data_IF_914373704462
#
_entry.id   IF_914373704462
#
_cell.length_a   1.000
_cell.length_b   1.000
_cell.length_c   1.000
_cell.angle_alpha   90.00
_cell.angle_beta   90.00
_cell.angle_gamma   90.00
#
_symmetry.space_group_name_H-M   'P 1'
#
loop_
_entity.id
_entity.type
_entity.pdbx_description
1 polymer ?
#
# COMPACT_ATOMS: atom_id res chain seq x y z
N UNK A 1 15.98 5.54 -2.20
CA UNK A 1 15.05 4.97 -2.95
C UNK A 1 15.04 3.27 -2.24
N UNK A 2 13.92 2.45 -1.25
CA UNK A 2 13.50 1.88 -0.79
C UNK A 2 12.93 0.18 -2.21
N UNK A 3 13.30 -0.63 -1.80
CA UNK A 3 12.89 -1.71 -2.76
C UNK A 3 11.66 -2.29 -1.71
N UNK A 4 10.48 -1.95 -2.27
CA UNK A 4 9.32 -3.20 -1.23
C UNK A 4 8.69 -4.26 -2.15
N UNK A 5 8.32 -5.01 -1.53
CA UNK A 5 8.10 -6.39 -2.02
C UNK A 5 6.62 -6.73 -1.79
N UNK A 6 5.81 -6.17 -2.41
CA UNK A 6 4.30 -6.77 -2.04
C UNK A 6 4.09 -8.15 -2.06
N UNK A 7 3.75 -9.29 -1.40
CA UNK A 7 3.53 -10.62 -1.60
C UNK A 7 2.47 -11.36 -1.63
N UNK A 8 1.94 -12.42 -1.77
CA UNK A 8 0.58 -12.79 -1.80
C UNK A 8 -0.15 -13.05 -0.46
N UNK A 9 0.33 -12.78 0.57
CA UNK A 9 0.37 -12.59 2.12
C UNK A 9 -0.82 -11.17 1.85
N UNK A 10 0.34 -10.32 2.23
CA UNK A 10 -0.14 -8.46 1.89
C UNK A 10 -1.10 -8.44 0.84
N UNK A 11 -1.41 -9.17 -0.20
CA UNK A 11 -2.85 -9.27 -0.98
C UNK A 11 -4.07 -10.00 -0.42
N UNK A 12 -3.29 -10.86 0.32
CA UNK A 12 -4.81 -11.75 1.11
C UNK A 12 -5.55 -10.80 2.07
N UNK A 13 -4.21 -10.55 3.17
CA UNK A 13 -4.52 -9.82 4.45
C UNK A 13 -5.21 -8.31 4.00
N UNK A 14 -4.91 -7.73 2.88
CA UNK A 14 -5.33 -6.06 2.51
C UNK A 14 -7.12 -6.61 1.64
N UNK A 15 -6.85 -7.82 1.70
CA UNK A 15 -8.55 -8.08 1.12
C UNK A 15 -9.53 -8.09 2.22
N UNK A 16 -9.15 -8.90 3.64
CA UNK A 16 -9.89 -9.00 4.91
C UNK A 16 -9.57 -8.05 5.66
N UNK A 17 -8.48 -7.13 5.40
CA UNK A 17 -8.57 -5.82 5.91
C UNK A 17 -9.02 -4.54 5.42
N UNK A 18 -9.69 -3.81 5.47
CA UNK A 18 -10.60 -2.41 4.70
C UNK A 18 -9.37 -1.41 4.97
N UNK A 19 -8.55 -1.53 6.06
CA UNK A 19 -8.15 -0.12 6.46
C UNK A 19 -6.37 -0.26 5.91
N UNK A 20 -5.87 -1.25 5.07
CA UNK A 20 -4.89 -1.18 4.61
C UNK A 20 -4.68 -2.05 3.33
N UNK A 21 -4.33 -1.41 2.29
CA UNK A 21 -3.92 -1.77 1.57
C UNK A 21 -2.28 -2.83 0.78
N UNK A 22 -2.65 -3.92 0.13
CA UNK A 22 -1.31 -4.80 0.19
C UNK A 22 0.72 -3.77 -0.16
N UNK A 23 0.19 -2.02 -0.55
CA UNK A 23 1.99 -1.64 -0.51
C UNK A 23 1.58 -1.35 0.80
N UNK A 24 0.57 -0.92 1.48
CA UNK A 24 1.05 -0.26 3.18
C UNK A 24 1.33 -1.16 3.89
N UNK A 25 0.60 -2.51 3.56
CA UNK A 25 1.35 -4.06 4.43
C UNK A 25 2.85 -4.32 4.33
N UNK A 26 3.22 -4.40 3.35
CA UNK A 26 4.25 -4.70 2.42
C UNK A 26 5.28 -3.88 3.46
N UNK A 27 4.79 -2.25 3.05
CA UNK A 27 5.98 -1.69 3.60
C UNK A 27 6.05 -1.29 5.21
N UNK A 28 4.69 -1.99 5.76
CA UNK A 28 5.02 -1.73 7.55
C UNK A 28 5.75 -3.36 7.70
N UNK A 29 5.47 -4.18 7.34
CA UNK A 29 6.62 -5.39 7.35
C UNK A 29 7.87 -5.43 7.32
N UNK A 30 8.55 -4.42 6.04
CA UNK A 30 9.62 -3.95 5.68
C UNK A 30 10.43 -2.98 6.45
N UNK A 31 9.70 -1.97 6.89
CA UNK A 31 10.01 -1.18 7.31
C UNK A 31 10.06 -0.93 9.30
N UNK A 32 9.08 -2.12 9.88
CA UNK A 32 9.16 -2.35 11.15
C UNK A 32 8.30 -0.83 11.78
N UNK A 33 7.63 -0.46 11.37
CA UNK A 33 6.95 0.95 11.25
C UNK A 33 5.19 1.13 10.50
N UNK A 34 4.57 1.85 10.84
CA UNK A 34 3.32 1.99 10.97
C UNK A 34 2.85 2.65 9.63
N UNK A 35 3.10 2.42 8.44
CA UNK A 35 2.79 3.54 7.15
C UNK A 35 1.44 2.89 6.61
N UNK A 36 0.93 4.75 6.23
CA UNK A 36 -0.17 3.95 5.24
C UNK A 36 -0.43 4.45 4.02
N UNK A 37 -0.13 4.59 2.97
CA UNK A 37 -0.01 4.51 1.26
C UNK A 37 -1.43 4.84 0.95
N UNK A 38 -1.49 5.90 0.19
CA UNK A 38 -3.54 6.10 -0.20
C UNK A 38 -2.93 6.82 -1.87
N UNK A 39 -3.50 6.32 -3.16
CA UNK A 39 -3.56 6.57 -4.12
C UNK A 39 -4.37 7.73 -4.43
N UNK A 40 -5.55 7.87 -4.06
CA UNK A 40 -7.00 8.69 -4.51
C UNK A 40 -7.65 9.39 -3.49
N UNK A 41 -6.83 9.62 -1.57
CA UNK A 41 -7.06 10.47 -0.79
C UNK A 41 -8.51 9.90 -0.31
N UNK A 42 -8.70 8.55 -0.80
CA UNK A 42 -10.08 8.27 -0.20
C UNK A 42 -10.26 7.37 0.80
N UNK A 43 -9.46 6.93 1.69
CA UNK A 43 -8.82 6.81 2.85
C UNK A 43 -8.53 7.64 4.07
N UNK A 44 -8.18 8.54 3.54
CA UNK A 44 -7.72 9.83 3.87
C UNK A 44 -8.38 10.43 5.91
N UNK A 45 -9.74 10.18 5.07
CA UNK A 45 -10.58 10.56 5.91
C UNK A 45 -11.40 9.59 6.98
N UNK A 46 -10.21 8.15 7.27
CA UNK A 46 -10.90 7.57 7.46
C UNK A 46 -9.30 7.25 8.44
N UNK A 47 -9.45 8.31 9.33
CA UNK A 47 -8.88 7.67 11.05
C UNK A 47 -7.11 7.17 10.87
N UNK A 48 -6.26 7.32 10.78
CA UNK A 48 -5.17 6.89 12.06
C UNK A 48 -4.43 7.95 12.61
N UNK A 49 -4.18 8.50 13.37
CA UNK A 49 -3.15 9.60 13.98
C UNK A 49 -1.82 9.34 14.27
N UNK A 50 -1.91 7.85 14.40
CA UNK A 50 -0.50 7.53 15.06
C UNK A 50 0.63 7.17 13.87
N UNK A 51 0.25 6.88 12.46
CA UNK A 51 0.49 6.70 10.83
C UNK A 51 1.90 7.25 10.44
N UNK A 52 2.50 7.02 9.96
CA UNK A 52 3.58 7.95 8.95
C UNK A 52 2.86 7.99 7.88
N UNK A 53 1.73 8.65 7.25
CA UNK A 53 1.29 9.11 5.62
C UNK A 53 2.37 9.17 4.88
N UNK A 54 2.17 8.36 3.82
CA UNK A 54 2.96 8.30 2.64
C UNK A 54 2.46 9.44 1.44
N UNK A 55 2.30 10.44 1.82
CA UNK A 55 1.22 10.79 0.88
C UNK A 55 1.98 11.86 -0.45
N UNK A 56 3.24 11.32 -0.82
CA UNK A 56 3.98 11.55 -1.95
C UNK A 56 3.59 10.62 -3.08
N UNK A 57 4.13 11.05 -4.41
CA UNK A 57 4.11 10.64 -5.63
C UNK A 57 4.45 9.14 -6.15
N UNK A 58 3.66 8.12 -5.80
CA UNK A 58 3.90 6.62 -5.68
C UNK A 58 4.16 6.78 -7.45
N UNK A 59 5.08 5.73 -7.49
CA UNK A 59 5.27 5.26 -9.15
C UNK A 59 4.11 5.24 -10.00
N UNK A 60 4.23 5.30 -11.23
CA UNK A 60 2.56 4.83 -12.36
C UNK A 60 2.05 3.70 -11.73
N UNK A 61 3.32 2.29 -11.55
CA UNK A 61 3.32 1.30 -11.46
C UNK A 61 2.43 1.23 -9.70
N UNK A 62 2.78 1.45 -9.35
CA UNK A 62 2.52 1.09 -7.37
C UNK A 62 0.96 1.89 -7.87
N UNK A 63 0.58 3.11 -8.51
CA UNK A 63 -0.94 3.67 -8.17
C UNK A 63 -1.47 2.57 -8.94
N UNK A 64 -0.94 2.43 -10.54
CA UNK A 64 -2.04 1.33 -11.03
C UNK A 64 -2.23 0.10 -10.31
N UNK A 65 -1.03 -0.44 -10.27
CA UNK A 65 -1.53 -1.71 -8.98
C UNK A 65 -2.62 -1.30 -7.91
N UNK A 66 -2.52 -0.31 -7.03
CA UNK A 66 -3.23 -0.03 -6.02
C UNK A 66 -4.63 -0.24 -6.46
N UNK A 67 -4.89 1.14 -7.82
CA UNK A 67 -6.40 0.93 -8.35
C UNK A 67 -7.01 -0.22 -8.68
N UNK A 68 -5.88 -1.40 -9.38
CA UNK A 68 -6.46 -2.64 -9.55
C UNK A 68 -7.08 -3.06 -8.54
N UNK A 69 -6.47 -3.38 -7.41
CA UNK A 69 -6.64 -3.81 -6.24
C UNK A 69 -7.79 -3.37 -5.65
N UNK A 70 -8.31 -2.32 -5.62
CA UNK A 70 -9.44 -1.55 -5.56
C UNK A 70 -10.70 -1.83 -6.24
N UNK A 71 -10.50 -2.01 -7.81
CA UNK A 71 -11.27 -2.44 -7.84
C UNK A 71 -11.89 -3.82 -8.05
N UNK A 72 -11.24 -4.74 -7.46
CA UNK A 72 -11.45 -5.87 -6.64
C UNK A 72 -10.62 -7.01 -8.07
N UNK A 73 -9.89 -6.37 -9.06
CA UNK A 73 -9.14 -6.86 -9.80
C UNK A 73 -8.07 -7.63 -9.74
N UNK A 74 -7.65 -9.34 -10.10
CA UNK A 74 -6.79 -9.80 -9.83
C UNK A 74 -5.66 -8.92 -9.38
N UNK A 75 -4.79 -9.00 -8.41
CA UNK A 75 -3.54 -8.88 -8.32
C UNK A 75 -2.30 -9.46 -7.67
N UNK A 76 -1.31 -9.47 -8.00
CA UNK A 76 -0.11 -10.74 -8.15
C UNK A 76 0.86 -9.59 -7.07
N UNK A 77 2.28 -10.54 -7.03
CA UNK A 77 2.92 -10.58 -6.23
C UNK A 77 3.61 -9.13 -6.92
N UNK A 78 4.52 -8.44 -6.35
CA UNK A 78 4.80 -7.09 -7.53
C UNK A 78 6.19 -6.23 -6.51
N UNK A 79 7.54 -5.63 -7.42
CA UNK A 79 8.03 -5.16 -6.36
C UNK A 79 8.33 -3.58 -6.95
N UNK A 80 8.26 -2.56 -6.42
CA UNK A 80 8.14 -1.05 -6.26
C UNK A 80 9.69 -0.65 -5.95
N UNK A 81 10.18 0.38 -6.29
CA UNK A 81 11.16 1.33 -5.80
C UNK A 81 10.25 2.12 -5.32
N UNK A 82 10.15 2.52 -4.02
CA UNK A 82 9.81 3.93 -3.38
C UNK A 82 10.89 4.58 -2.53
N UNK A 83 10.15 6.36 -3.12
CA UNK A 83 10.98 7.29 -2.05
C UNK A 83 10.47 7.41 -1.08
N UNK A 84 11.06 6.75 0.15
CA UNK A 84 10.75 6.53 1.51
C UNK A 84 12.31 7.48 2.18
#
# INVERSE_FOLDING_TARGET
MKLIEVLQEDIAEAHADMFYNPLSLALNRQAGETWSVDVDDLLARHYLPQRQQLIYPLPRSARRFLRRFHQGKPASPFAFRLAL
#
